data_IF_178724180596
#
_entry.id   IF_178724180596
#
_cell.length_a   1.000
_cell.length_b   1.000
_cell.length_c   1.000
_cell.angle_alpha   90.00
_cell.angle_beta   90.00
_cell.angle_gamma   90.00
#
_symmetry.space_group_name_H-M   'P 1'
#
loop_
_entity.id
_entity.type
_entity.pdbx_description
1 polymer ?
#
# COMPACT_ATOMS: atom_id res chain seq x y z
N UNK A 1 -16.11 30.99 -66.89
CA UNK A 1 -14.85 31.38 -67.48
C UNK A 1 -13.67 31.41 -66.34
N UNK A 2 -13.05 30.52 -65.77
CA UNK A 2 -12.32 30.04 -66.12
C UNK A 2 -12.58 28.15 -65.89
N UNK A 3 -11.85 27.28 -66.26
CA UNK A 3 -11.65 25.87 -66.34
C UNK A 3 -10.55 25.27 -65.34
N UNK A 4 -10.80 24.09 -65.16
CA UNK A 4 -10.21 22.77 -63.99
C UNK A 4 -9.52 22.57 -65.39
N UNK A 5 -8.18 21.68 -64.89
CA UNK A 5 -8.44 20.52 -65.58
C UNK A 5 -7.54 19.13 -63.98
N UNK A 6 -8.98 18.11 -63.95
CA UNK A 6 -8.12 16.95 -63.92
C UNK A 6 -7.05 16.46 -64.09
N UNK A 7 -6.04 15.95 -63.28
CA UNK A 7 -5.30 14.11 -64.08
C UNK A 7 -4.33 14.07 -62.59
N UNK A 8 -4.06 12.52 -61.88
CA UNK A 8 -4.12 11.65 -62.06
C UNK A 8 -3.50 10.85 -61.42
N UNK A 9 -3.93 9.62 -60.29
CA UNK A 9 -3.62 8.42 -60.94
C UNK A 9 -2.47 7.69 -60.16
N UNK A 10 -2.60 7.09 -59.17
CA UNK A 10 -2.29 5.36 -59.03
C UNK A 10 -0.55 5.66 -58.50
N UNK A 11 0.00 4.60 -57.96
CA UNK A 11 -0.06 3.77 -57.36
C UNK A 11 0.69 2.71 -56.08
N UNK A 12 0.59 2.10 -55.39
CA UNK A 12 1.51 1.58 -54.27
C UNK A 12 0.31 0.81 -53.41
N UNK A 13 -0.31 -0.28 -53.33
CA UNK A 13 -0.72 -1.29 -52.53
C UNK A 13 -0.02 -2.54 -53.05
N UNK A 14 0.66 -3.20 -52.19
CA UNK A 14 1.29 -4.34 -51.80
C UNK A 14 1.89 -4.18 -50.51
N UNK A 15 1.01 -4.97 -49.25
CA UNK A 15 0.42 -6.64 -49.06
C UNK A 15 1.78 -7.48 -48.43
N UNK A 16 0.77 -7.99 -47.20
CA UNK A 16 1.73 -8.87 -47.07
C UNK A 16 3.10 -9.24 -45.80
N UNK A 17 3.57 -9.99 -45.05
CA UNK A 17 2.77 -10.68 -44.21
C UNK A 17 3.85 -11.10 -42.96
N UNK A 18 3.53 -11.63 -42.01
CA UNK A 18 4.23 -13.10 -41.12
C UNK A 18 5.60 -12.26 -40.28
N UNK A 19 4.79 -12.05 -39.11
CA UNK A 19 5.58 -12.87 -37.39
C UNK A 19 4.82 -12.89 -36.93
N UNK A 20 3.99 -13.66 -36.44
CA UNK A 20 3.69 -14.03 -34.99
C UNK A 20 4.65 -14.97 -34.48
N UNK A 21 4.51 -14.30 -32.95
CA UNK A 21 5.34 -15.81 -32.19
C UNK A 21 5.52 -14.68 -31.15
N UNK A 22 4.82 -15.33 -29.77
CA UNK A 22 5.33 -14.81 -28.48
C UNK A 22 4.72 -13.79 -27.61
N UNK A 23 3.53 -14.21 -27.38
CA UNK A 23 3.44 -13.63 -25.41
C UNK A 23 1.84 -13.91 -25.29
N UNK A 24 1.53 -15.08 -25.46
CA UNK A 24 0.33 -15.25 -24.43
C UNK A 24 1.48 -15.92 -23.06
N UNK A 25 1.34 -15.08 -21.94
CA UNK A 25 1.95 -15.51 -20.72
C UNK A 25 0.69 -14.86 -20.25
N UNK A 26 -0.14 -15.95 -19.19
CA UNK A 26 -0.90 -15.47 -18.45
C UNK A 26 -0.94 -14.29 -17.64
N UNK A 27 -2.36 -13.84 -17.22
CA UNK A 27 -3.08 -13.43 -16.42
C UNK A 27 -4.73 -14.12 -16.37
N UNK A 28 -4.38 -15.01 -15.83
CA UNK A 28 -6.09 -15.45 -15.46
C UNK A 28 -6.16 -15.28 -13.82
N UNK A 29 -6.96 -14.16 -13.83
CA UNK A 29 -7.18 -13.93 -12.50
C UNK A 29 -8.54 -14.82 -11.91
N UNK A 30 -7.91 -15.54 -11.01
CA UNK A 30 -8.91 -16.68 -10.09
C UNK A 30 -9.32 -15.67 -9.40
N UNK A 31 -10.43 -14.84 -9.57
CA UNK A 31 -11.58 -14.98 -8.37
C UNK A 31 -11.57 -15.95 -7.61
N UNK A 32 -11.65 -16.06 -6.56
CA UNK A 32 -11.56 -17.16 -5.58
C UNK A 32 -13.02 -16.32 -4.63
N UNK A 33 -13.89 -16.94 -4.57
CA UNK A 33 -14.58 -16.43 -3.47
C UNK A 33 -14.76 -18.02 -3.08
N UNK A 34 -14.09 -18.37 -1.85
CA UNK A 34 -13.80 -18.72 -0.98
C UNK A 34 -13.87 -18.72 0.29
N UNK A 35 -14.38 -19.14 1.37
CA UNK A 35 -14.94 -20.33 1.75
C UNK A 35 -14.16 -20.63 2.92
N UNK A 36 -14.82 -21.42 4.37
CA UNK A 36 -13.41 -21.42 5.43
C UNK A 36 -12.57 -22.97 4.86
N UNK A 37 -11.62 -22.66 4.86
CA UNK A 37 -10.28 -23.36 4.60
C UNK A 37 -8.97 -23.31 5.53
N UNK A 38 -9.49 -23.31 6.85
CA UNK A 38 -8.32 -23.31 7.88
C UNK A 38 -7.56 -24.44 7.87
N UNK A 39 -6.48 -25.03 7.20
CA UNK A 39 -5.59 -26.09 7.31
C UNK A 39 -4.87 -26.15 5.78
N UNK A 40 -3.15 -26.14 6.54
CA UNK A 40 -1.74 -26.04 5.62
C UNK A 40 -1.59 -24.66 4.94
N UNK A 41 -1.22 -23.54 5.90
CA UNK A 41 -0.57 -22.55 4.86
C UNK A 41 1.11 -23.35 5.43
N UNK A 42 1.79 -23.22 4.15
CA UNK A 42 2.84 -23.32 3.96
C UNK A 42 3.82 -22.25 4.42
N UNK A 43 4.64 -23.62 5.43
CA UNK A 43 5.74 -22.89 6.27
C UNK A 43 7.04 -22.16 5.36
N UNK A 44 6.37 -21.59 4.15
CA UNK A 44 7.30 -20.58 3.61
C UNK A 44 7.14 -19.13 3.98
N UNK A 45 8.36 -19.09 4.55
CA UNK A 45 8.77 -17.45 4.88
C UNK A 45 8.01 -16.26 3.74
N UNK A 46 7.39 -14.86 4.34
CA UNK A 46 6.76 -14.48 3.51
C UNK A 46 5.78 -12.79 4.22
N UNK A 47 4.37 -12.32 3.35
CA UNK A 47 4.34 -11.48 3.95
C UNK A 47 3.06 -11.74 3.01
N UNK A 48 2.06 -11.60 3.64
CA UNK A 48 0.42 -11.26 3.89
C UNK A 48 -0.10 -10.09 4.39
N UNK A 49 -0.53 -9.34 2.87
CA UNK A 49 -1.15 -7.98 3.08
C UNK A 49 -2.92 -8.07 2.77
N UNK A 50 -3.06 -7.74 3.93
CA UNK A 50 -4.69 -7.39 4.26
C UNK A 50 -5.39 -6.12 4.31
N UNK A 51 -6.23 -5.93 3.12
CA UNK A 51 -6.72 -4.59 2.51
C UNK A 51 -8.67 -4.91 3.39
N UNK A 52 -8.57 -4.07 4.09
CA UNK A 52 -9.84 -4.16 5.31
C UNK A 52 -10.07 -2.31 4.84
N UNK A 53 -11.63 -2.32 4.14
CA UNK A 53 -12.30 -0.79 4.15
C UNK A 53 -13.56 -1.21 4.51
N UNK A 54 -13.55 0.14 5.74
CA UNK A 54 -15.11 0.58 6.46
C UNK A 54 -15.50 1.67 6.13
N UNK A 55 -16.49 1.95 6.58
CA UNK A 55 -17.45 3.24 6.26
C UNK A 55 -17.26 3.80 7.89
N UNK A 56 -16.36 3.16 8.74
CA UNK A 56 -16.26 4.07 9.91
C UNK A 56 -14.93 5.59 9.58
N UNK A 57 -15.52 6.52 10.37
CA UNK A 57 -14.51 7.07 10.51
C UNK A 57 -12.91 7.20 10.96
N UNK A 58 -12.10 8.26 10.46
CA UNK A 58 -10.66 7.89 10.50
C UNK A 58 -10.47 7.87 12.46
N UNK A 59 -10.77 8.68 12.81
CA UNK A 59 -10.89 9.04 14.48
C UNK A 59 -11.34 7.90 15.32
N UNK A 60 -12.06 7.38 15.15
CA UNK A 60 -12.74 5.87 15.49
C UNK A 60 -11.58 5.23 15.42
N UNK A 61 -11.45 4.98 13.88
CA UNK A 61 -10.23 3.63 13.87
C UNK A 61 -8.83 3.84 14.50
N UNK A 62 -8.24 5.17 14.45
CA UNK A 62 -6.69 5.64 15.28
C UNK A 62 -7.41 4.91 16.34
N UNK A 63 -8.44 5.41 17.62
CA UNK A 63 -8.81 5.08 18.58
C UNK A 63 -8.43 3.73 19.11
N UNK A 64 -9.27 2.99 18.04
CA UNK A 64 -9.39 1.49 18.51
C UNK A 64 -7.94 1.00 18.34
N UNK A 65 -6.75 1.34 17.23
CA UNK A 65 -5.60 0.70 17.23
C UNK A 65 -4.83 1.29 18.04
N UNK A 66 -5.03 2.51 18.80
CA UNK A 66 -4.28 2.67 19.74
C UNK A 66 -4.41 1.69 21.40
N UNK A 67 -5.86 1.24 21.28
CA UNK A 67 -5.96 0.20 22.14
C UNK A 67 -5.41 -0.84 22.22
N UNK A 68 -4.89 -1.11 20.90
CA UNK A 68 -4.31 -2.34 20.94
C UNK A 68 -2.48 -2.26 20.66
N UNK A 69 -1.86 -0.51 20.49
CA UNK A 69 -0.84 -0.83 19.75
C UNK A 69 0.04 -1.29 21.00
N UNK A 70 0.82 -2.18 20.59
CA UNK A 70 1.80 -2.95 21.07
C UNK A 70 3.30 -2.13 21.40
N UNK A 71 3.72 -1.87 20.25
CA UNK A 71 4.65 -0.29 20.84
C UNK A 71 4.55 0.65 19.18
N UNK A 72 5.79 1.28 19.43
CA UNK A 72 5.92 2.19 18.64
C UNK A 72 6.36 1.79 17.41
N UNK A 73 6.20 2.27 15.67
CA UNK A 73 6.56 1.41 14.68
C UNK A 73 8.45 2.07 14.69
N UNK A 74 8.26 3.88 14.88
CA UNK A 74 9.13 5.04 14.44
C UNK A 74 9.37 5.60 16.06
N UNK A 75 10.36 6.18 15.56
CA UNK A 75 10.57 7.27 16.67
C UNK A 75 9.66 8.39 16.71
N UNK A 76 9.52 9.20 17.62
CA UNK A 76 7.90 10.45 17.69
C UNK A 76 8.71 11.33 16.67
N UNK A 77 9.44 11.75 16.40
CA UNK A 77 9.70 12.77 14.79
C UNK A 77 9.65 12.45 13.72
N UNK A 78 9.78 10.73 13.57
CA UNK A 78 9.47 9.96 11.82
C UNK A 78 8.20 9.84 12.30
N UNK A 79 7.57 9.36 13.38
CA UNK A 79 6.02 9.32 13.75
C UNK A 79 5.38 10.41 13.64
N UNK A 80 5.29 11.77 14.00
CA UNK A 80 5.10 13.09 13.55
C UNK A 80 5.26 13.70 11.79
N UNK A 81 5.74 13.22 11.50
CA UNK A 81 6.39 13.12 10.18
C UNK A 81 5.46 12.23 9.36
N UNK A 82 4.96 11.53 9.53
CA UNK A 82 4.07 10.50 8.41
C UNK A 82 2.85 10.85 9.04
N UNK A 83 2.42 11.17 10.33
CA UNK A 83 1.47 11.93 10.47
C UNK A 83 0.85 13.37 9.72
N UNK A 84 1.74 13.64 9.71
CA UNK A 84 1.68 14.99 8.81
C UNK A 84 1.31 14.79 7.42
N UNK A 85 1.99 13.69 6.80
CA UNK A 85 1.59 13.35 5.21
C UNK A 85 0.45 12.53 5.65
N UNK A 86 -0.38 12.24 6.57
CA UNK A 86 -1.77 11.54 6.91
C UNK A 86 -1.91 10.37 6.62
N UNK A 87 -0.27 9.50 7.26
CA UNK A 87 -0.46 8.18 7.71
C UNK A 87 -0.22 8.05 9.15
N UNK A 88 -1.20 7.25 9.89
CA UNK A 88 -0.98 6.28 10.78
C UNK A 88 -0.61 5.07 10.88
N UNK A 89 0.41 4.58 11.80
CA UNK A 89 0.83 3.20 11.85
C UNK A 89 0.74 2.69 13.41
N UNK A 90 0.42 1.63 13.50
CA UNK A 90 0.90 0.70 14.50
C UNK A 90 1.06 -0.52 14.41
N UNK A 91 2.12 -0.84 15.29
CA UNK A 91 2.63 -2.39 15.62
C UNK A 91 1.50 -3.30 16.64
N UNK A 92 0.51 -4.40 16.46
CA UNK A 92 -0.17 -5.04 17.09
C UNK A 92 -0.03 -6.19 17.32
N UNK A 93 -0.42 -6.77 18.08
CA UNK A 93 -0.19 -8.70 18.04
C UNK A 93 -1.46 -9.41 17.20
N UNK A 94 -0.67 -10.28 16.25
CA UNK A 94 -1.23 -10.60 15.29
C UNK A 94 -2.61 -11.51 15.95
N UNK A 95 -3.02 -12.12 17.08
CA UNK A 95 -3.79 -12.73 17.68
C UNK A 95 -4.98 -11.62 18.11
N UNK A 96 -4.77 -10.12 17.74
CA UNK A 96 -5.57 -9.19 17.90
C UNK A 96 -6.45 -8.88 16.83
N UNK A 97 -6.34 -9.34 15.55
CA UNK A 97 -6.63 -9.23 14.38
C UNK A 97 -8.15 -9.86 14.30
N UNK A 98 -8.57 -10.89 15.05
CA UNK A 98 -10.04 -10.69 15.13
C UNK A 98 -10.85 -9.90 15.46
N UNK A 99 -10.67 -9.19 17.08
CA UNK A 99 -11.20 -8.19 17.69
C UNK A 99 -11.38 -6.89 17.37
N UNK A 100 -9.70 -6.52 16.24
CA UNK A 100 -10.08 -5.32 15.51
C UNK A 100 -11.08 -5.36 14.35
N UNK A 101 -11.00 -6.77 13.46
CA UNK A 101 -11.98 -6.65 12.40
C UNK A 101 -13.11 -6.62 13.08
N UNK A 102 -13.46 -7.14 14.26
CA UNK A 102 -14.93 -7.21 14.53
C UNK A 102 -14.86 -5.92 14.90
N UNK A 103 -14.83 -4.85 15.40
CA UNK A 103 -14.50 -3.66 16.12
C UNK A 103 -14.31 -2.83 14.74
N UNK A 104 -13.66 -3.25 13.26
CA UNK A 104 -14.30 -2.05 12.36
C UNK A 104 -15.21 -2.65 11.91
N UNK A 105 -16.62 -3.53 12.29
CA UNK A 105 -18.04 -3.38 11.60
C UNK A 105 -18.00 -4.83 10.53
N UNK A 106 -19.39 -5.35 10.68
CA UNK A 106 -19.72 -5.85 9.12
C UNK A 106 -19.75 -6.06 7.64
N UNK A 107 -19.39 -4.61 7.54
CA UNK A 107 -19.40 -4.09 6.37
C UNK A 107 -18.18 -3.79 5.85
N UNK A 108 -17.11 -4.44 5.92
CA UNK A 108 -15.96 -4.65 5.66
C UNK A 108 -15.45 -5.65 4.61
N UNK A 109 -15.32 -5.01 3.73
CA UNK A 109 -14.55 -5.74 2.69
C UNK A 109 -13.15 -6.01 3.07
N UNK A 110 -13.02 -6.92 2.74
CA UNK A 110 -11.63 -8.09 3.70
C UNK A 110 -10.93 -8.67 2.10
N UNK A 111 -9.82 -8.18 1.51
CA UNK A 111 -9.20 -8.70 0.44
C UNK A 111 -7.90 -8.74 1.06
N UNK A 112 -7.09 -10.58 0.33
CA UNK A 112 -5.96 -11.12 1.29
C UNK A 112 -5.14 -10.81 0.27
N UNK A 113 -3.57 -10.35 0.07
CA UNK A 113 -2.79 -10.81 -1.25
C UNK A 113 -1.40 -11.44 -0.26
N UNK A 114 -1.10 -12.65 -0.57
CA UNK A 114 0.32 -12.91 -0.23
C UNK A 114 1.25 -12.97 -1.05
N UNK A 115 1.95 -11.88 -0.75
CA UNK A 115 3.74 -11.73 -1.70
C UNK A 115 4.71 -12.60 -1.08
N UNK A 116 4.67 -13.53 -0.33
CA UNK A 116 5.93 -14.55 -0.04
C UNK A 116 7.06 -13.47 0.42
N UNK A 117 7.81 -13.66 0.39
CA UNK A 117 9.49 -13.07 -0.04
C UNK A 117 9.48 -12.10 -0.81
N UNK A 118 9.84 -10.35 -0.77
CA UNK A 118 9.83 -9.29 -1.81
C UNK A 118 11.13 -9.03 -0.81
N UNK A 119 12.21 -9.15 -1.78
CA UNK A 119 13.28 -8.21 -2.09
C UNK A 119 13.70 -7.28 -3.07
N UNK A 120 12.56 -6.55 -3.62
CA UNK A 120 12.26 -5.59 -4.41
C UNK A 120 11.22 -5.16 -4.02
N UNK A 121 11.19 -3.79 -4.55
CA UNK A 121 9.74 -2.98 -4.24
C UNK A 121 8.73 -3.13 -5.11
N UNK A 122 7.53 -4.19 -4.63
CA UNK A 122 6.26 -4.14 -4.99
C UNK A 122 5.38 -2.95 -4.46
N UNK A 123 4.31 -3.14 -5.62
CA UNK A 123 3.14 -2.30 -5.47
C UNK A 123 2.40 -3.28 -4.73
N UNK A 124 2.10 -2.54 -3.55
CA UNK A 124 0.61 -3.10 -2.23
C UNK A 124 -0.55 -2.17 -2.61
N UNK A 125 -0.71 -1.07 -2.62
CA UNK A 125 -2.09 -0.36 -2.94
C UNK A 125 -1.13 1.07 -4.19
N UNK A 126 -2.05 1.58 -5.02
CA UNK A 126 -2.31 2.32 -5.93
C UNK A 126 -3.56 3.33 -6.27
N UNK A 127 -3.41 4.28 -6.36
CA UNK A 127 -4.97 5.55 -7.01
C UNK A 127 -4.57 6.22 -7.24
N UNK A 128 -5.50 6.40 -8.73
CA UNK A 128 -4.95 7.26 -9.52
C UNK A 128 -5.64 8.67 -9.60
N UNK A 129 -4.51 9.79 -9.30
CA UNK A 129 -5.25 11.05 -9.08
C UNK A 129 -5.79 11.82 -10.14
N UNK A 130 -7.26 12.08 -10.20
CA UNK A 130 -7.53 12.99 -11.25
C UNK A 130 -6.88 14.22 -11.64
N UNK A 131 -6.75 14.67 -13.04
CA UNK A 131 -6.40 15.75 -13.56
C UNK A 131 -6.81 16.69 -12.57
N UNK A 132 -6.18 18.11 -12.03
CA UNK A 132 -6.39 19.19 -11.76
C UNK A 132 -6.84 19.18 -10.19
N UNK A 133 -6.83 18.13 -9.58
CA UNK A 133 -6.82 17.61 -8.21
C UNK A 133 -5.54 18.47 -7.06
N UNK A 134 -6.15 18.75 -6.68
CA UNK A 134 -4.71 19.34 -5.23
C UNK A 134 -4.74 18.49 -4.68
N UNK A 135 -3.55 17.94 -4.03
CA UNK A 135 -2.98 17.34 -3.19
C UNK A 135 -1.77 17.90 -2.01
N UNK A 136 -1.74 18.03 -1.05
CA UNK A 136 -0.89 18.40 -0.10
C UNK A 136 0.52 17.07 0.18
N UNK A 137 1.46 17.55 -0.35
CA UNK A 137 2.74 16.64 -0.47
C UNK A 137 4.08 17.25 0.36
N UNK A 138 4.55 16.71 0.98
CA UNK A 138 5.52 17.15 2.24
C UNK A 138 5.74 18.17 2.71
N UNK A 139 4.42 19.27 3.16
CA UNK A 139 3.40 20.41 3.44
C UNK A 139 3.35 21.34 2.86
N UNK A 140 3.42 20.82 1.11
CA UNK A 140 3.45 21.78 -0.26
C UNK A 140 1.96 21.77 -0.93
N UNK A 141 1.05 22.17 -0.77
CA UNK A 141 0.20 21.97 -2.04
C UNK A 141 0.49 22.01 -2.91
N UNK A 142 0.30 20.92 -4.32
CA UNK A 142 0.29 20.18 -5.80
C UNK A 142 -0.96 20.72 -6.61
N UNK A 143 -1.09 21.14 -7.60
CA UNK A 143 -2.05 20.43 -8.22
C UNK A 143 -1.55 19.61 -9.30
N UNK A 144 -2.11 18.82 -9.34
CA UNK A 144 -1.39 16.91 -9.87
C UNK A 144 -2.01 17.29 -11.66
N UNK A 145 -1.32 16.79 -11.84
CA UNK A 145 -1.31 16.94 -13.93
C UNK A 145 -1.63 15.29 -13.74
N UNK A 146 -2.78 14.39 -13.86
CA UNK A 146 -2.89 13.14 -13.59
C UNK A 146 -1.30 12.35 -13.49
N UNK A 147 -1.36 12.07 -12.23
CA UNK A 147 -0.21 10.81 -11.75
C UNK A 147 -1.17 10.03 -11.08
N UNK A 148 -0.34 9.04 -10.45
CA UNK A 148 -0.97 8.21 -9.45
C UNK A 148 -0.19 8.19 -8.14
N UNK A 149 -0.87 7.99 -6.76
CA UNK A 149 0.16 7.44 -5.80
C UNK A 149 -0.13 6.30 -5.67
N UNK A 150 1.19 5.61 -5.05
CA UNK A 150 1.09 4.11 -4.95
C UNK A 150 1.74 4.46 -3.21
N UNK A 151 1.67 3.19 -2.71
CA UNK A 151 2.77 2.40 -1.78
C UNK A 151 2.60 1.24 -2.84
N UNK A 152 4.35 0.91 -2.33
CA UNK A 152 4.96 -0.38 -2.40
C UNK A 152 5.81 -0.36 -0.84
N UNK A 153 6.12 -1.86 -1.03
CA UNK A 153 6.41 -2.53 -0.14
C UNK A 153 7.82 -3.75 -0.30
N UNK A 154 8.80 -3.75 -0.16
CA UNK A 154 9.72 -4.68 0.43
C UNK A 154 9.88 -5.59 1.64
N UNK A 155 10.21 -6.39 1.68
CA UNK A 155 10.57 -7.42 3.03
C UNK A 155 11.18 -8.59 2.64
N UNK A 156 12.30 -8.93 4.02
CA UNK A 156 12.42 -10.44 3.96
C UNK A 156 12.68 -10.73 5.49
N UNK A 157 12.99 -12.21 5.18
CA UNK A 157 12.82 -12.38 7.12
C UNK A 157 14.76 -12.54 7.42
N UNK A 158 15.19 -12.05 8.29
CA UNK A 158 16.38 -11.55 8.53
C UNK A 158 16.54 -12.70 10.50
N UNK A 159 17.12 -13.47 10.01
CA UNK A 159 17.91 -14.10 11.76
C UNK A 159 18.40 -13.15 12.42
N UNK A 160 17.95 -13.41 13.91
CA UNK A 160 18.38 -12.21 14.77
C UNK A 160 18.76 -13.49 16.17
N UNK A 161 19.24 -13.07 16.85
CA UNK A 161 19.78 -13.82 18.08
C UNK A 161 18.68 -14.22 19.17
N UNK A 162 17.66 -13.58 18.79
CA UNK A 162 16.49 -13.40 19.40
C UNK A 162 15.00 -14.54 18.47
N UNK A 163 15.62 -14.98 17.64
CA UNK A 163 15.02 -15.58 16.44
C UNK A 163 14.50 -14.59 15.43
N UNK A 164 14.14 -15.08 14.16
CA UNK A 164 13.82 -14.62 12.61
C UNK A 164 12.92 -13.50 13.13
N UNK A 165 13.07 -12.24 12.57
CA UNK A 165 12.08 -10.98 12.32
C UNK A 165 12.13 -10.99 10.72
N UNK A 166 10.82 -10.84 10.48
CA UNK A 166 10.36 -9.82 9.12
C UNK A 166 10.80 -8.51 9.15
N UNK A 167 12.22 -8.62 7.87
CA UNK A 167 12.43 -6.94 7.74
C UNK A 167 11.42 -6.15 6.79
N UNK A 168 10.47 -5.00 6.92
CA UNK A 168 9.95 -4.62 6.00
C UNK A 168 10.11 -3.26 5.88
N UNK A 169 9.91 -3.00 4.70
CA UNK A 169 9.76 -1.44 4.57
C UNK A 169 9.06 -1.31 3.37
N UNK A 170 8.23 0.28 3.88
CA UNK A 170 7.55 0.71 2.88
C UNK A 170 7.47 2.04 2.71
N UNK A 171 7.27 2.17 1.39
CA UNK A 171 7.50 3.71 0.69
C UNK A 171 5.98 3.77 -0.34
N UNK A 172 5.83 6.04 -0.16
CA UNK A 172 4.63 6.04 -0.78
C UNK A 172 5.64 6.70 -2.14
N UNK A 173 4.87 7.12 -3.75
CA UNK A 173 5.66 7.76 -4.28
C UNK A 173 4.68 8.41 -5.18
N UNK A 174 4.75 9.07 -6.03
CA UNK A 174 4.07 9.81 -6.98
C UNK A 174 4.74 9.42 -8.11
N UNK A 175 3.55 8.62 -9.60
CA UNK A 175 3.96 8.11 -10.73
C UNK A 175 2.80 9.66 -11.91
N UNK A 176 3.92 9.52 -12.78
CA UNK A 176 3.58 9.97 -13.92
C UNK A 176 2.78 9.11 -14.92
N UNK A 177 1.18 8.93 -15.34
CA UNK A 177 0.99 8.14 -16.06
C UNK A 177 0.98 7.71 -17.28
N UNK A 178 1.47 9.25 -17.89
CA UNK A 178 2.14 9.19 -19.06
C UNK A 178 3.51 8.54 -19.39
N UNK A 179 4.24 8.60 -18.49
CA UNK A 179 6.02 7.83 -18.69
C UNK A 179 5.45 6.29 -17.79
N UNK A 180 4.62 5.48 -17.16
CA UNK A 180 4.74 4.61 -16.42
C UNK A 180 4.98 3.02 -18.00
N UNK A 181 4.74 3.91 -19.52
CA UNK A 181 5.98 2.70 -20.51
C UNK A 181 7.02 2.83 -21.08
N UNK A 182 7.86 4.01 -20.24
CA UNK A 182 9.10 4.29 -20.85
C UNK A 182 10.25 4.10 -19.99
N UNK A 183 10.51 2.85 -18.43
CA UNK A 183 10.50 2.63 -17.88
C UNK A 183 10.84 1.94 -16.58
N UNK A 184 10.34 1.22 -16.29
CA UNK A 184 11.20 0.35 -15.15
C UNK A 184 12.15 0.03 -14.76
N UNK A 185 12.98 0.59 -15.51
CA UNK A 185 14.81 0.12 -15.96
C UNK A 185 15.47 0.90 -15.29
N UNK A 186 15.11 1.13 -13.22
CA UNK A 186 16.08 2.08 -13.17
C UNK A 186 15.90 1.99 -11.22
N UNK A 187 16.68 0.94 -11.20
CA UNK A 187 17.53 0.88 -9.74
C UNK A 187 16.40 0.02 -8.89
N UNK A 188 16.78 -1.19 -8.46
CA UNK A 188 16.46 -2.23 -7.34
C UNK A 188 16.48 -1.75 -5.93
N UNK A 189 16.91 -0.50 -5.65
CA UNK A 189 16.89 -0.17 -4.78
C UNK A 189 15.80 1.06 -3.99
N UNK A 190 15.43 1.19 -4.73
CA UNK A 190 14.82 2.87 -4.82
C UNK A 190 12.62 2.16 -5.33
N UNK A 191 12.41 2.83 -4.66
CA UNK A 191 10.61 2.55 -5.07
C UNK A 191 10.66 3.25 -6.30
N UNK A 192 9.75 2.62 -7.00
CA UNK A 192 9.49 3.24 -8.55
C UNK A 192 9.16 4.67 -8.50
N UNK A 193 9.12 5.78 -9.24
CA UNK A 193 8.54 6.76 -9.05
C UNK A 193 9.45 8.24 -8.35
N UNK A 194 8.11 8.91 -8.29
CA UNK A 194 9.05 10.31 -7.03
C UNK A 194 8.40 10.10 -5.80
N UNK A 195 9.62 9.79 -4.96
CA UNK A 195 9.31 9.39 -3.09
C UNK A 195 8.53 10.48 -2.63
N UNK A 196 7.58 10.47 -2.02
CA UNK A 196 6.84 11.19 -1.25
C UNK A 196 7.57 11.25 0.23
N UNK A 197 7.95 12.50 0.61
CA UNK A 197 8.89 12.30 1.82
C UNK A 197 8.34 11.94 2.73
N UNK A 198 9.16 11.51 4.08
CA UNK A 198 8.48 11.60 5.27
C UNK A 198 7.67 10.02 5.51
N UNK A 199 6.84 9.49 3.82
CA UNK A 199 6.02 8.70 4.57
C UNK A 199 7.07 7.16 4.56
N UNK A 200 8.05 6.63 4.76
CA UNK A 200 8.79 5.80 4.82
C UNK A 200 8.41 5.39 6.13
N UNK A 201 8.11 4.12 6.10
CA UNK A 201 8.44 2.68 7.11
C UNK A 201 8.89 1.92 6.84
N UNK A 202 9.99 1.81 8.29
CA UNK A 202 11.35 0.71 8.11
C UNK A 202 10.95 -0.16 9.52
N UNK A 203 10.79 -1.16 9.35
CA UNK A 203 10.52 -1.81 10.89
C UNK A 203 10.98 -3.54 10.47
N UNK A 204 11.15 -4.23 11.77
CA UNK A 204 11.76 -5.67 11.93
C UNK A 204 10.40 -5.97 12.48
N UNK A 205 9.25 -7.13 12.27
CA UNK A 205 8.13 -7.30 12.88
C UNK A 205 8.44 -8.85 13.49
N UNK A 206 8.27 -9.14 14.78
CA UNK A 206 8.21 -10.34 14.88
C UNK A 206 6.92 -11.58 14.32
N UNK A 207 7.17 -12.48 14.53
CA UNK A 207 5.93 -13.64 13.87
C UNK A 207 4.84 -13.18 14.51
N UNK A 208 4.33 -12.70 15.60
CA UNK A 208 2.97 -12.58 16.29
C UNK A 208 2.87 -11.21 16.22
N UNK A 209 3.15 -10.34 15.48
CA UNK A 209 3.40 -8.89 15.23
C UNK A 209 2.89 -8.56 13.79
N UNK A 210 2.08 -7.89 14.10
CA UNK A 210 1.36 -7.53 12.20
C UNK A 210 1.49 -5.74 12.49
N UNK A 211 2.12 -5.07 11.74
CA UNK A 211 1.95 -3.53 10.93
C UNK A 211 0.74 -3.06 10.55
N UNK A 212 0.01 -2.46 10.87
CA UNK A 212 -1.08 -1.92 10.55
C UNK A 212 -0.73 -0.19 9.78
N UNK A 213 -1.25 0.09 8.78
CA UNK A 213 -0.95 1.06 7.89
C UNK A 213 -2.61 1.86 7.69
N UNK A 214 -3.12 3.17 8.24
CA UNK A 214 -4.26 3.80 7.79
C UNK A 214 -4.26 5.20 7.35
N UNK A 215 -4.90 6.22 7.12
CA UNK A 215 -4.93 7.84 7.11
C UNK A 215 -4.79 8.00 8.55
N UNK A 216 -4.39 9.04 9.06
CA UNK A 216 -4.41 9.54 9.90
C UNK A 216 -5.54 10.85 9.93
N UNK A 217 -6.25 11.16 10.77
CA UNK A 217 -6.83 12.07 11.40
C UNK A 217 -6.74 13.60 10.94
N UNK A 218 -6.53 14.35 10.01
CA UNK A 218 -5.79 15.51 9.89
C UNK A 218 -6.96 16.75 10.61
N UNK A 219 -7.82 16.45 10.90
CA UNK A 219 -9.00 17.35 11.75
C UNK A 219 -9.49 18.45 10.73
N UNK A 220 -10.56 19.12 11.06
CA UNK A 220 -10.83 20.27 10.04
C UNK A 220 -10.25 21.11 10.17
N UNK A 221 -9.99 22.06 9.27
CA UNK A 221 -8.87 23.27 9.05
C UNK A 221 -9.72 24.26 9.16
N UNK A 222 -9.60 25.09 10.68
CA UNK A 222 -9.98 26.22 10.97
C UNK A 222 -9.27 27.00 9.54
N UNK A 223 -9.91 27.45 8.75
CA UNK A 223 -9.64 28.57 8.00
C UNK A 223 -9.30 29.91 8.43
N UNK A 224 -8.18 30.88 8.92
CA UNK A 224 -8.58 32.33 9.65
C UNK A 224 -9.51 33.25 8.47
N UNK A 225 -10.36 32.98 7.79
CA UNK A 225 -11.14 33.50 6.93
C UNK A 225 -12.44 33.60 7.62
N UNK A 226 -12.30 34.15 9.00
CA UNK A 226 -13.54 34.42 9.42
C UNK A 226 -14.23 33.41 10.26
N UNK A 227 -14.69 34.17 11.25
CA UNK A 227 -15.01 33.15 11.96
C UNK A 227 -16.61 32.05 11.81
N UNK A 228 -16.50 31.05 11.56
CA UNK A 228 -17.13 29.18 10.96
C UNK A 228 -16.74 29.11 9.40
N UNK A 229 -16.07 29.53 8.80
CA UNK A 229 -15.85 29.00 7.31
C UNK A 229 -14.70 27.86 7.54
N UNK A 230 -15.10 26.68 8.03
CA UNK A 230 -14.36 25.37 7.71
C UNK A 230 -13.85 24.74 5.69
N UNK A 231 -12.73 25.47 5.82
CA UNK A 231 -12.32 25.04 4.21
C UNK A 231 -12.12 23.28 4.10
N UNK A 232 -12.43 22.88 3.81
CA UNK A 232 -11.92 21.19 3.37
C UNK A 232 -10.32 21.47 2.96
N UNK A 233 -9.50 20.86 3.20
CA UNK A 233 -8.22 21.26 2.82
C UNK A 233 -8.18 20.39 1.47
N UNK A 234 -7.25 20.46 0.45
CA UNK A 234 -6.85 19.25 0.29
C UNK A 234 -6.33 17.95 0.81
N UNK A 235 -6.41 16.68 0.26
CA UNK A 235 -5.92 15.63 1.05
C UNK A 235 -4.67 15.79 1.21
N UNK A 236 -4.47 14.71 2.35
CA UNK A 236 -2.79 14.48 2.10
C UNK A 236 -2.79 13.21 1.14
N UNK A 237 -1.14 12.65 0.68
CA UNK A 237 -0.66 11.50 0.27
C UNK A 237 -1.60 10.44 1.18
N UNK A 238 -1.41 10.02 2.45
CA UNK A 238 -2.00 9.09 3.02
C UNK A 238 -4.02 9.28 3.17
N UNK A 239 -4.31 10.51 3.01
CA UNK A 239 -5.73 11.21 3.02
C UNK A 239 -6.36 10.60 1.64
N UNK A 240 -5.41 10.61 0.59
CA UNK A 240 -5.98 10.62 -0.46
C UNK A 240 -5.49 9.22 -1.02
N UNK A 241 -4.64 8.37 -0.73
CA UNK A 241 -4.34 6.92 -0.65
C UNK A 241 -5.48 6.22 0.10
N UNK A 242 -5.18 6.33 1.62
CA UNK A 242 -5.93 5.43 2.42
C UNK A 242 -7.62 6.51 2.55
N UNK A 243 -7.91 7.13 2.52
CA UNK A 243 -8.88 7.80 3.36
C UNK A 243 -9.99 7.62 2.13
N UNK A 244 -11.34 8.08 2.23
CA UNK A 244 -12.37 7.78 1.56
C UNK A 244 -12.69 8.52 0.21
N UNK A 245 -12.34 7.46 -0.59
CA UNK A 245 -11.76 7.84 -2.00
C UNK A 245 -13.07 7.63 -2.94
N UNK A 246 -13.98 7.99 -4.04
CA UNK A 246 -14.56 6.48 -5.12
C UNK A 246 -13.96 6.18 -5.44
N UNK A 247 -13.64 4.87 -5.70
CA UNK A 247 -12.96 4.55 -6.69
C UNK A 247 -12.10 4.54 -8.11
N UNK A 248 -11.30 4.54 -8.74
CA UNK A 248 -10.67 3.88 -10.10
C UNK A 248 -11.73 4.15 -11.15
N UNK A 249 -11.24 4.91 -12.15
CA UNK A 249 -12.10 4.75 -13.15
C UNK A 249 -13.89 5.31 -13.22
N UNK A 250 -14.08 6.17 -12.14
CA UNK A 250 -15.22 7.35 -12.33
C UNK A 250 -16.23 5.98 -12.19
N UNK A 251 -16.26 4.75 -11.65
CA UNK A 251 -16.94 3.83 -11.17
C UNK A 251 -17.43 3.30 -9.76
N UNK A 252 -18.66 4.32 -9.62
CA UNK A 252 -19.02 4.23 -7.59
C UNK A 252 -18.80 2.71 -8.08
N UNK A 253 -17.61 2.51 -6.76
CA UNK A 253 -17.46 1.50 -5.46
C UNK A 253 -18.76 1.68 -5.01
N UNK A 254 -19.49 1.01 -4.64
CA UNK A 254 -20.54 0.75 -3.58
C UNK A 254 -20.39 1.38 -2.20
N UNK A 255 -19.02 1.27 -2.12
CA UNK A 255 -18.84 1.74 -0.44
C UNK A 255 -17.46 3.29 -0.41
N UNK A 256 -18.03 4.13 -0.09
CA UNK A 256 -17.00 5.27 0.17
C UNK A 256 -16.63 4.31 1.37
N UNK A 257 -15.21 4.81 1.87
CA UNK A 257 -14.73 4.26 3.08
C UNK A 257 -13.22 4.15 3.24
N UNK A 258 -12.92 4.16 4.57
CA UNK A 258 -11.63 4.51 4.96
C UNK A 258 -10.63 3.29 5.06
N UNK A 259 -9.77 2.87 4.03
CA UNK A 259 -8.89 1.70 3.85
C UNK A 259 -7.70 1.40 4.85
N UNK A 260 -7.61 0.49 5.64
CA UNK A 260 -6.76 0.01 6.21
C UNK A 260 -5.42 -1.13 5.92
N UNK A 261 -4.37 -1.15 5.71
CA UNK A 261 -3.38 -2.27 5.55
C UNK A 261 -2.68 -2.92 6.36
N UNK A 262 -3.19 -4.18 6.96
CA UNK A 262 -2.35 -4.98 8.01
C UNK A 262 -1.32 -5.73 7.22
N UNK A 263 -0.27 -5.46 7.59
CA UNK A 263 1.26 -6.21 7.12
C UNK A 263 1.35 -7.72 7.93
N UNK A 264 0.80 -9.09 7.65
CA UNK A 264 1.13 -10.04 8.42
C UNK A 264 2.27 -10.76 8.26
N UNK A 265 3.42 -10.86 9.02
CA UNK A 265 5.00 -11.77 8.52
C UNK A 265 4.19 -13.34 8.67
N UNK A 266 4.54 -13.81 7.80
CA UNK A 266 4.96 -15.60 8.12
C UNK A 266 6.51 -15.93 8.15
N UNK A 267 6.63 -16.56 9.13
CA UNK A 267 8.16 -16.38 9.69
C UNK A 267 8.21 -18.05 10.04
N UNK A 268 9.21 -18.98 9.12
CA UNK A 268 8.86 -20.03 9.56
C UNK A 268 9.52 -20.93 11.05
N UNK A 269 9.34 -21.46 11.78
CA UNK A 269 9.30 -22.27 13.23
C UNK A 269 10.93 -22.69 12.96
N UNK A 270 11.69 -22.58 11.56
CA UNK A 270 12.72 -23.32 11.81
C UNK A 270 13.82 -22.19 12.36
N UNK A 271 13.56 -21.06 12.04
CA UNK A 271 14.49 -19.64 12.16
C UNK A 271 14.48 -19.56 13.99
N UNK A 272 14.32 -20.03 14.51
CA UNK A 272 14.58 -20.05 15.69
C UNK A 272 15.88 -19.83 16.70
N UNK A 273 16.28 -19.15 17.96
CA UNK A 273 17.59 -19.71 18.26
C UNK A 273 17.03 -20.96 19.27
N UNK A 274 18.41 -21.67 18.75
CA UNK A 274 18.79 -22.56 19.82
C UNK A 274 18.76 -22.09 20.94
N UNK A 275 18.14 -22.35 21.76
CA UNK A 275 18.31 -22.80 23.28
C UNK A 275 19.75 -23.36 23.10
N UNK A 276 20.87 -22.60 24.30
CA UNK A 276 21.78 -23.35 24.20
C UNK A 276 21.61 -23.81 25.77
N UNK A 277 21.03 -25.44 26.15
CA UNK A 277 20.81 -25.82 27.05
C UNK A 277 21.89 -25.71 28.05
N UNK A 278 21.70 -24.71 29.36
CA UNK A 278 22.83 -24.39 29.98
C UNK A 278 23.71 -25.53 30.33
N UNK A 279 24.60 -25.49 30.57
CA UNK A 279 25.25 -26.76 31.18
C UNK A 279 24.68 -26.99 32.59
N UNK A 280 24.14 -28.28 32.93
CA UNK A 280 24.13 -28.53 34.22
C UNK A 280 24.93 -28.91 34.96
N UNK A 281 24.95 -27.53 35.45
CA UNK A 281 25.85 -27.14 36.98
C UNK A 281 25.72 -28.83 37.64
N UNK A 282 27.01 -29.68 37.69
CA UNK A 282 27.11 -31.42 38.32
C UNK A 282 27.20 -30.51 39.49
N UNK A 283 26.90 -30.84 40.72
CA UNK A 283 26.95 -30.55 42.33
C UNK A 283 27.63 -31.89 42.74
N UNK A 284 29.14 -31.01 42.95
CA UNK A 284 30.44 -32.22 43.70
C UNK A 284 30.14 -31.47 45.16
#
# INVERSE_FOLDING_TARGET
MTQLPRRAQRIGAIALAVLALGLQHCASEQYRFVGDNSSTRQDSDGLEVMRWTTTKDTSTLEGILIGFQKRQVMNPLATESLLQEGFFSAIIDEKDLPQIREKLGSSTIDIRTTYGTLPHWREVLQRTIPSGQALVVNGATLIISSQLVQMTARGWTTPTESGGCFQLEIATSLLDVSKEQQGMFGRADRPPGIPIMNTGIETCLQRDEVLIVLTANQGPFQSGRGPGTQASLPPTAGGFLLGESADLQGKETSMKGVTLLAFVPHISSSIQPTHSAAPAVGSQ
#
